data_IF_741699753476
#
_entry.id   IF_741699753476
#
_cell.length_a   1.000
_cell.length_b   1.000
_cell.length_c   1.000
_cell.angle_alpha   90.00
_cell.angle_beta   90.00
_cell.angle_gamma   90.00
#
_symmetry.space_group_name_H-M   'P 1'
#
loop_
_entity.id
_entity.type
_entity.pdbx_description
1 polymer ?
#
# COMPACT_ATOMS: atom_id res chain seq x y z
N UNK A 1 3.67 -14.89 8.58
CA UNK A 1 3.45 -15.27 7.36
C UNK A 1 2.90 -15.05 6.69
N UNK A 2 2.97 -14.17 5.22
CA UNK A 2 2.06 -13.56 4.47
C UNK A 2 1.26 -14.59 3.78
N UNK A 3 -0.06 -14.81 3.98
CA UNK A 3 -1.19 -15.58 3.32
C UNK A 3 -1.34 -15.02 1.84
N UNK A 4 -0.91 -15.78 0.67
CA UNK A 4 -1.49 -14.87 -0.59
C UNK A 4 -3.01 -15.38 -0.90
N UNK A 5 -3.21 -15.90 -0.20
CA UNK A 5 -5.08 -16.35 -0.19
C UNK A 5 -5.90 -15.29 0.30
N UNK A 6 -5.32 -14.58 1.22
CA UNK A 6 -5.73 -12.98 1.83
C UNK A 6 -5.89 -12.06 0.37
N UNK A 7 -7.05 -11.22 0.79
CA UNK A 7 -6.72 -9.77 0.05
C UNK A 7 -5.40 -9.27 0.67
N UNK A 8 -5.21 -9.39 1.98
CA UNK A 8 -4.15 -8.80 2.60
C UNK A 8 -2.76 -8.98 2.03
N UNK A 9 -2.87 -10.33 1.99
CA UNK A 9 -1.54 -11.28 1.89
C UNK A 9 -1.04 -10.98 0.48
N UNK A 10 -2.42 -10.82 -0.33
CA UNK A 10 -1.63 -10.48 -1.70
C UNK A 10 -0.90 -9.10 -2.06
N UNK A 11 -1.66 -8.49 -1.65
CA UNK A 11 -1.67 -6.85 -1.52
C UNK A 11 -0.11 -6.69 -1.14
N UNK A 12 0.38 -7.31 -0.14
CA UNK A 12 1.36 -7.19 0.88
C UNK A 12 2.74 -7.54 -0.29
N UNK A 13 2.13 -8.97 -0.75
CA UNK A 13 2.96 -9.36 -1.50
C UNK A 13 3.27 -8.77 -2.86
N UNK A 14 2.43 -8.25 -3.48
CA UNK A 14 2.17 -7.36 -4.86
C UNK A 14 3.57 -6.18 -4.48
N UNK A 15 3.52 -5.20 -3.04
CA UNK A 15 3.98 -4.17 -3.10
C UNK A 15 5.21 -4.27 -2.26
N UNK A 16 5.42 -5.74 -1.72
CA UNK A 16 6.96 -6.07 -1.83
C UNK A 16 8.05 -6.44 -2.64
N UNK A 17 7.32 -6.36 -4.65
CA UNK A 17 7.78 -6.81 -5.02
C UNK A 17 8.09 -5.53 -5.74
N UNK A 18 7.50 -3.87 -5.50
CA UNK A 18 8.14 -2.80 -5.90
C UNK A 18 9.50 -2.33 -5.14
N UNK A 19 10.12 -1.58 -6.13
CA UNK A 19 11.19 -0.07 -4.87
C UNK A 19 10.15 0.77 -4.43
N UNK A 20 11.05 0.88 -3.03
CA UNK A 20 10.66 2.15 -2.64
C UNK A 20 9.85 3.12 -3.19
N UNK A 21 10.93 3.56 -3.96
CA UNK A 21 10.40 5.02 -4.97
C UNK A 21 9.13 4.89 -5.30
N UNK A 22 8.90 3.29 -6.14
CA UNK A 22 7.81 3.55 -6.60
C UNK A 22 6.42 3.27 -5.27
N UNK A 23 6.44 2.73 -4.27
CA UNK A 23 5.41 2.90 -2.95
C UNK A 23 5.84 4.72 -2.35
N UNK A 24 6.35 5.32 -2.23
CA UNK A 24 6.42 6.60 -2.25
C UNK A 24 5.88 7.06 -3.23
N UNK A 25 5.94 7.27 -4.51
CA UNK A 25 4.95 7.81 -5.68
C UNK A 25 3.77 7.41 -5.47
N UNK A 26 3.13 5.98 -5.04
CA UNK A 26 1.98 5.33 -5.03
C UNK A 26 0.98 6.09 -4.12
N UNK A 27 1.88 6.89 -2.98
CA UNK A 27 1.42 7.14 -1.46
C UNK A 27 0.87 9.18 -1.77
N UNK A 28 1.67 9.00 -2.99
CA UNK A 28 1.78 10.98 -3.50
C UNK A 28 2.85 11.75 -2.48
N UNK A 29 3.81 10.77 -1.28
CA UNK A 29 4.94 11.16 -1.04
C UNK A 29 5.75 11.49 -1.54
N UNK A 30 6.01 12.81 -1.76
CA UNK A 30 7.06 13.28 -2.46
C UNK A 30 8.62 12.90 -2.27
N UNK A 31 9.22 12.71 -2.94
CA UNK A 31 11.26 12.35 -2.88
C UNK A 31 11.71 13.58 -2.84
N UNK A 32 11.62 14.44 -2.07
CA UNK A 32 12.92 14.97 -1.88
C UNK A 32 14.54 14.80 -1.55
N UNK A 33 15.15 15.45 -2.13
CA UNK A 33 16.27 14.66 -2.73
C UNK A 33 17.28 14.46 -1.57
N UNK A 34 16.85 15.24 -0.24
CA UNK A 34 17.91 15.36 0.76
C UNK A 34 17.27 15.09 1.82
N UNK A 35 15.80 14.17 1.43
CA UNK A 35 14.96 14.02 2.97
C UNK A 35 15.07 12.23 2.98
N UNK A 36 15.72 11.45 3.80
CA UNK A 36 15.27 9.98 4.09
C UNK A 36 13.31 10.07 4.18
N UNK A 37 12.93 8.86 3.61
CA UNK A 37 11.71 8.64 3.76
C UNK A 37 11.42 8.40 5.36
N UNK A 38 10.18 9.38 6.03
CA UNK A 38 10.36 8.81 7.56
C UNK A 38 9.60 8.03 7.64
N UNK A 39 9.44 7.10 6.27
CA UNK A 39 8.79 5.65 6.87
C UNK A 39 9.40 4.53 6.51
N UNK A 40 9.52 3.75 7.18
CA UNK A 40 10.58 2.40 6.66
C UNK A 40 9.34 2.29 5.35
N UNK A 41 10.24 0.82 4.36
CA UNK A 41 9.73 0.23 4.08
C UNK A 41 8.51 -0.48 3.90
N UNK A 42 8.36 -1.09 5.40
CA UNK A 42 7.57 -2.30 5.63
C UNK A 42 6.08 -1.00 6.08
N UNK A 43 6.31 0.43 6.62
CA UNK A 43 5.21 1.05 7.04
C UNK A 43 4.47 1.60 5.51
N UNK A 44 5.33 1.47 4.61
CA UNK A 44 4.95 2.03 3.25
C UNK A 44 3.94 1.10 2.74
N UNK A 45 4.57 -0.61 2.77
CA UNK A 45 3.75 -1.21 2.04
C UNK A 45 2.57 -1.60 3.14
N UNK A 46 2.73 -1.60 4.63
CA UNK A 46 1.64 -1.74 5.10
C UNK A 46 0.32 0.02 4.89
N UNK A 47 0.99 0.77 4.19
CA UNK A 47 -0.39 2.32 4.18
C UNK A 47 -0.86 2.06 3.11
N UNK A 48 -0.23 1.30 2.00
CA UNK A 48 -0.51 0.87 0.93
C UNK A 48 -1.54 -0.23 0.90
N UNK A 49 -1.15 -1.08 1.57
CA UNK A 49 -2.28 -2.13 2.10
C UNK A 49 -3.68 -1.70 2.84
N UNK A 50 -3.69 -1.18 3.72
CA UNK A 50 -4.56 -0.59 4.51
C UNK A 50 -5.15 0.38 3.56
N UNK A 51 -4.97 1.15 2.34
CA UNK A 51 -5.55 2.54 1.41
C UNK A 51 -6.47 1.17 0.32
N UNK A 52 -5.68 -0.09 -0.01
CA UNK A 52 -6.88 -1.05 -0.99
C UNK A 52 -7.98 -1.47 -0.24
N UNK A 53 -7.46 -1.82 1.16
CA UNK A 53 -8.53 -2.40 1.43
C UNK A 53 -9.60 -1.50 1.80
N UNK A 54 -9.39 -0.02 2.40
CA UNK A 54 -10.75 1.07 2.45
C UNK A 54 -11.33 1.11 1.19
N UNK A 55 -10.82 1.03 0.12
CA UNK A 55 -10.81 1.34 -1.11
C UNK A 55 -12.00 0.06 -1.92
N UNK A 56 -11.66 -0.74 -1.33
CA UNK A 56 -12.75 -2.14 -1.60
C UNK A 56 -13.88 -2.05 -0.80
N UNK A 57 -13.58 -1.53 0.50
CA UNK A 57 -14.73 -1.60 1.35
C UNK A 57 -16.02 -0.46 1.02
N UNK A 58 -15.37 0.78 0.34
CA UNK A 58 -15.84 1.78 -0.74
C UNK A 58 -16.69 0.95 -1.66
N UNK A 59 -16.12 0.42 -2.41
CA UNK A 59 -16.76 0.24 -3.78
C UNK A 59 -17.90 -0.73 -3.37
N UNK A 60 -17.58 -1.68 -2.14
CA UNK A 60 -19.13 -2.88 -1.67
C UNK A 60 -19.91 -1.84 -0.95
N UNK A 61 -19.79 -0.97 -0.69
CA UNK A 61 -20.84 -0.45 -0.06
C UNK A 61 -21.35 0.88 -1.31
N UNK A 62 -21.09 1.15 -1.63
CA UNK A 62 -21.34 1.73 -2.92
C UNK A 62 -22.43 0.86 -4.08
N UNK A 63 -22.16 -0.31 -4.25
CA UNK A 63 -23.25 -1.22 -4.89
C UNK A 63 -24.09 -1.92 -4.02
N UNK A 64 -24.07 -1.23 -2.69
CA UNK A 64 -25.28 -1.88 -1.99
C UNK A 64 -26.63 -0.81 -1.63
N UNK A 65 -25.76 0.76 -2.10
CA UNK A 65 -26.58 1.68 -2.27
C UNK A 65 -27.48 1.74 -3.38
#
# INVERSE_FOLDING_TARGET
MIDPRTPIGRATLRYRGLPTRHLLSLLHLGLDDTERPFYSRDELIAMLVDRDLDNQLRRAFAKQS
#
